data_IF_083870487031
#
_entry.id   IF_083870487031
#
_cell.length_a   1.000
_cell.length_b   1.000
_cell.length_c   1.000
_cell.angle_alpha   90.00
_cell.angle_beta   90.00
_cell.angle_gamma   90.00
#
_symmetry.space_group_name_H-M   'P 1'
#
loop_
_entity.id
_entity.type
_entity.pdbx_description
1 polymer ?
#
# COMPACT_ATOMS: atom_id res chain seq x y z
N UNK A 1 33.52 23.01 -7.65
CA UNK A 1 32.67 24.29 -7.66
C UNK A 1 33.64 25.43 -6.96
N UNK A 2 33.10 26.58 -6.99
CA UNK A 2 34.14 27.72 -6.04
C UNK A 2 33.68 27.81 -4.39
N UNK A 3 34.42 28.21 -4.06
CA UNK A 3 34.16 27.98 -2.48
C UNK A 3 33.23 29.44 -2.03
N UNK A 4 32.14 29.01 -1.47
CA UNK A 4 31.21 30.22 -1.05
C UNK A 4 31.79 31.35 -0.44
N UNK A 5 31.82 32.44 -0.63
CA UNK A 5 32.61 33.31 -0.04
C UNK A 5 32.13 33.93 0.75
N UNK A 6 31.99 33.71 1.71
CA UNK A 6 31.69 34.18 3.06
C UNK A 6 32.19 35.75 2.87
N UNK A 7 31.17 36.21 3.45
CA UNK A 7 31.05 38.12 3.89
C UNK A 7 30.71 38.57 5.57
N UNK A 8 31.35 39.57 5.69
CA UNK A 8 31.53 39.52 7.72
C UNK A 8 29.79 40.67 7.56
N UNK A 9 29.19 39.72 7.38
CA UNK A 9 27.31 40.37 7.90
C UNK A 9 26.99 40.79 9.30
N UNK A 10 27.66 41.03 10.14
CA UNK A 10 27.67 41.27 11.75
C UNK A 10 27.61 42.15 11.99
N UNK A 11 28.33 42.87 11.64
CA UNK A 11 28.71 44.52 12.18
C UNK A 11 28.34 45.72 10.93
N UNK A 12 27.70 47.08 11.44
CA UNK A 12 28.14 47.71 10.30
C UNK A 12 29.18 48.13 9.52
N UNK A 13 30.32 48.43 10.30
CA UNK A 13 31.70 48.53 9.80
C UNK A 13 32.04 48.02 9.02
N UNK A 14 32.40 46.34 8.96
CA UNK A 14 32.43 45.52 8.66
C UNK A 14 31.36 45.38 7.26
N UNK A 15 30.19 45.38 6.90
CA UNK A 15 29.48 45.01 6.31
C UNK A 15 29.56 46.29 5.15
N UNK A 16 29.88 47.46 5.64
CA UNK A 16 30.32 48.72 4.44
C UNK A 16 31.64 48.74 3.83
N UNK A 17 32.48 47.77 4.41
CA UNK A 17 33.63 47.80 3.83
C UNK A 17 33.66 46.87 2.75
N UNK A 18 32.72 46.19 1.88
CA UNK A 18 31.89 45.43 1.01
C UNK A 18 32.08 45.81 0.06
N UNK A 19 31.89 45.14 -1.40
CA UNK A 19 32.09 45.67 -2.70
C UNK A 19 30.57 45.72 -2.93
N UNK A 20 30.13 47.12 -3.51
CA UNK A 20 29.08 47.28 -3.95
C UNK A 20 28.69 46.50 -4.96
N UNK A 21 27.67 45.94 -5.23
CA UNK A 21 27.27 44.68 -6.46
C UNK A 21 25.64 44.17 -6.32
N UNK A 22 25.05 44.24 -7.59
CA UNK A 22 23.64 43.54 -7.46
C UNK A 22 23.80 42.05 -7.22
N UNK A 23 24.53 41.14 -7.56
CA UNK A 23 24.84 40.43 -7.03
C UNK A 23 24.71 40.08 -5.19
N UNK A 24 23.08 39.63 -4.41
CA UNK A 24 23.58 39.12 -2.68
C UNK A 24 24.84 38.35 -2.49
N UNK A 25 25.50 38.45 -1.03
CA UNK A 25 26.19 37.79 -0.58
C UNK A 25 25.88 37.08 -0.02
N UNK A 26 24.86 35.79 -0.49
CA UNK A 26 24.40 34.16 -0.08
C UNK A 26 25.17 33.65 1.03
N UNK A 27 24.07 32.57 1.66
CA UNK A 27 24.65 31.96 2.96
C UNK A 27 23.74 30.89 2.96
N UNK A 28 23.41 30.17 4.07
CA UNK A 28 22.35 28.75 3.99
C UNK A 28 21.55 28.81 5.39
N UNK A 29 20.69 27.70 4.83
CA UNK A 29 19.23 27.88 5.98
C UNK A 29 18.33 26.37 5.72
N UNK A 30 18.72 25.58 4.62
CA UNK A 30 17.21 24.14 4.44
C UNK A 30 17.85 23.99 3.05
N UNK A 31 16.91 22.28 3.10
CA UNK A 31 15.90 21.67 1.20
C UNK A 31 14.93 23.03 0.54
N UNK A 32 15.16 24.23 0.68
CA UNK A 32 14.36 25.08 0.71
C UNK A 32 14.12 26.33 1.30
N UNK A 33 15.60 26.47 1.75
CA UNK A 33 15.89 27.47 2.62
C UNK A 33 17.50 27.74 2.52
N UNK A 34 17.77 29.21 2.57
CA UNK A 34 19.32 29.95 2.33
C UNK A 34 18.81 31.13 3.04
N UNK A 35 20.13 32.02 3.46
CA UNK A 35 19.86 33.76 4.12
C UNK A 35 21.10 34.14 2.47
N UNK A 36 21.16 35.54 2.65
CA UNK A 36 21.75 36.03 2.14
C UNK A 36 21.79 37.87 2.17
N UNK A 37 22.92 38.42 1.96
CA UNK A 37 22.86 40.06 2.14
C UNK A 37 23.47 41.11 0.82
N UNK A 38 23.23 41.92 0.91
CA UNK A 38 23.27 42.69 -0.50
C UNK A 38 23.67 44.29 0.01
N UNK A 39 25.13 44.22 -0.32
CA UNK A 39 25.80 45.81 0.10
C UNK A 39 24.86 46.97 -1.36
N UNK A 40 24.37 48.16 -0.89
CA UNK A 40 24.37 48.96 -1.78
C UNK A 40 25.07 50.18 -1.29
N UNK A 41 25.03 51.41 -2.03
CA UNK A 41 25.90 52.63 -1.36
C UNK A 41 24.91 53.13 0.04
N UNK A 42 24.06 53.04 0.11
CA UNK A 42 23.58 53.58 1.76
C UNK A 42 23.15 51.95 1.97
N UNK A 43 22.53 52.14 2.77
CA UNK A 43 22.15 50.49 3.86
C UNK A 43 21.94 49.36 2.98
N UNK A 44 22.32 48.14 3.29
CA UNK A 44 22.11 46.84 2.90
C UNK A 44 21.13 45.96 3.43
N UNK A 45 20.87 44.79 2.97
CA UNK A 45 19.24 43.94 2.79
C UNK A 45 19.87 42.90 2.63
N UNK A 46 19.35 42.00 3.97
CA UNK A 46 19.12 40.57 4.20
C UNK A 46 17.71 40.48 2.82
N UNK A 47 18.22 38.79 2.36
CA UNK A 47 17.65 37.55 1.73
C UNK A 47 17.57 36.26 1.68
N UNK A 48 16.66 35.53 1.27
CA UNK A 48 16.48 33.91 1.83
C UNK A 48 15.99 33.15 0.62
N UNK A 49 16.81 31.97 0.39
CA UNK A 49 17.04 31.13 -0.74
C UNK A 49 16.96 29.35 -0.56
N UNK A 50 15.83 28.58 -1.61
CA UNK A 50 15.51 27.89 -0.98
C UNK A 50 15.21 26.72 -2.43
N UNK A 51 16.01 25.69 -1.93
CA UNK A 51 15.97 24.11 -3.11
C UNK A 51 14.39 23.94 -3.19
N UNK A 52 14.45 23.50 -4.16
CA UNK A 52 12.95 23.39 -5.40
C UNK A 52 12.14 21.80 -5.36
N UNK A 53 13.23 21.52 -4.79
CA UNK A 53 12.41 19.29 -5.23
C UNK A 53 12.82 18.68 -6.24
N UNK A 54 13.57 20.03 -7.36
CA UNK A 54 13.26 18.74 -8.76
C UNK A 54 14.80 19.91 -9.01
N UNK A 55 15.35 20.80 -8.85
CA UNK A 55 17.21 21.07 -8.92
C UNK A 55 17.93 22.76 -8.96
N UNK A 56 16.81 23.41 -8.81
CA UNK A 56 17.15 24.80 -8.95
C UNK A 56 16.92 25.49 -7.46
N UNK A 57 16.60 26.78 -6.98
CA UNK A 57 16.32 27.04 -5.79
C UNK A 57 15.46 28.54 -5.94
N UNK A 58 14.54 28.50 -5.15
CA UNK A 58 13.72 30.33 -4.96
C UNK A 58 14.84 31.13 -3.72
N UNK A 59 14.51 32.41 -3.76
CA UNK A 59 15.08 33.66 -3.97
C UNK A 59 13.86 34.82 -3.70
N UNK A 60 14.39 35.40 -2.01
CA UNK A 60 12.92 36.50 -1.42
C UNK A 60 14.54 36.95 -0.84
N UNK A 61 14.03 38.59 -0.41
CA UNK A 61 14.54 39.88 0.04
C UNK A 61 13.34 39.48 1.63
N UNK A 62 14.12 39.84 2.90
CA UNK A 62 13.29 40.07 3.90
C UNK A 62 13.42 41.13 5.28
N UNK A 63 14.67 41.67 4.88
CA UNK A 63 15.15 42.92 5.49
C UNK A 63 16.36 43.86 5.26
N UNK A 64 16.33 45.15 5.80
CA UNK A 64 17.04 45.89 6.07
C UNK A 64 18.26 45.74 7.17
N UNK A 65 19.47 46.09 6.68
CA UNK A 65 20.48 45.69 7.65
C UNK A 65 20.80 46.72 8.68
N UNK A 66 21.30 46.95 9.96
CA UNK A 66 21.12 48.02 11.36
C UNK A 66 22.67 48.92 10.85
N UNK A 67 23.02 48.54 9.24
CA UNK A 67 23.85 49.73 9.20
C UNK A 67 24.60 51.28 9.70
N UNK A 68 23.17 52.07 9.61
CA UNK A 68 23.17 53.06 9.81
C UNK A 68 22.32 53.61 10.93
N UNK A 69 21.25 52.70 10.98
CA UNK A 69 19.87 52.78 11.93
C UNK A 69 20.28 51.58 13.35
N UNK A 70 19.38 51.89 14.05
CA UNK A 70 19.47 50.80 15.44
C UNK A 70 18.49 49.78 14.73
N UNK A 71 18.85 48.81 15.04
CA UNK A 71 17.92 47.76 14.61
C UNK A 71 16.45 47.30 15.73
N UNK A 72 15.47 46.96 14.84
CA UNK A 72 14.32 46.98 15.61
C UNK A 72 13.57 45.51 15.51
N UNK A 73 14.24 44.78 14.78
CA UNK A 73 13.51 43.44 14.40
C UNK A 73 12.13 43.62 13.84
N UNK A 74 11.92 44.26 13.02
CA UNK A 74 10.91 44.50 11.98
C UNK A 74 11.19 44.39 10.75
N UNK A 75 11.81 45.79 10.62
CA UNK A 75 12.13 46.23 9.23
C UNK A 75 14.35 46.54 9.00
N UNK A 76 14.58 46.99 10.76
CA UNK A 76 16.17 47.14 10.68
C UNK A 76 16.42 46.09 11.11
N UNK A 77 16.93 44.90 11.03
CA UNK A 77 17.46 43.90 11.12
C UNK A 77 18.76 43.76 11.43
N UNK A 78 19.04 43.36 12.83
CA UNK A 78 20.42 42.93 12.99
C UNK A 78 20.73 41.52 12.43
N UNK A 79 21.50 41.06 12.50
CA UNK A 79 22.20 39.77 11.97
C UNK A 79 21.80 38.35 12.40
N UNK A 80 21.36 38.61 13.79
CA UNK A 80 20.83 37.74 14.67
C UNK A 80 18.71 37.40 14.66
N UNK A 81 18.47 38.71 14.42
CA UNK A 81 17.50 38.92 14.20
C UNK A 81 16.68 38.41 12.76
N UNK A 82 17.52 38.07 11.60
CA UNK A 82 17.74 38.37 10.38
C UNK A 82 17.67 36.94 10.11
N UNK A 83 18.44 36.04 11.20
CA UNK A 83 18.34 34.75 10.80
C UNK A 83 17.36 33.42 11.65
N UNK A 84 16.95 34.11 13.13
CA UNK A 84 15.43 33.97 13.18
C UNK A 84 14.13 34.12 12.30
N UNK A 85 14.05 35.59 11.95
CA UNK A 85 12.95 35.35 10.63
C UNK A 85 13.13 34.70 9.50
N UNK A 86 14.23 34.10 9.41
CA UNK A 86 15.02 33.23 7.93
C UNK A 86 14.55 31.64 8.64
N UNK A 87 14.70 31.24 10.04
CA UNK A 87 13.95 29.80 9.97
C UNK A 87 12.95 29.46 10.30
N UNK A 88 12.01 30.89 11.03
CA UNK A 88 10.62 31.05 11.02
C UNK A 88 10.13 30.92 9.14
N UNK A 89 10.71 31.33 8.77
CA UNK A 89 10.43 31.26 7.35
C UNK A 89 10.94 29.78 6.31
N UNK A 90 10.87 28.79 7.23
CA UNK A 90 10.91 27.21 6.57
C UNK A 90 10.39 26.03 7.80
N UNK A 91 10.70 26.34 8.87
CA UNK A 91 10.50 25.17 10.01
C UNK A 91 10.14 25.89 11.42
N UNK A 92 10.26 26.93 11.39
CA UNK A 92 10.09 27.77 12.58
C UNK A 92 11.02 28.28 13.47
N UNK A 93 11.01 29.65 13.64
CA UNK A 93 12.20 29.76 15.11
C UNK A 93 10.98 30.67 15.76
N UNK A 94 10.76 30.54 17.02
CA UNK A 94 12.12 30.16 17.75
C UNK A 94 12.84 28.53 18.84
N UNK A 95 13.36 28.96 19.67
CA UNK A 95 13.27 27.77 20.54
C UNK A 95 13.61 26.30 19.99
N UNK A 96 15.15 25.76 19.46
CA UNK A 96 16.27 25.47 19.76
C UNK A 96 17.33 25.73 19.16
N UNK A 97 18.12 25.17 20.02
CA UNK A 97 19.92 25.46 19.79
C UNK A 97 20.70 24.94 18.98
N UNK A 98 21.58 25.02 18.31
CA UNK A 98 23.08 24.46 17.93
C UNK A 98 22.74 23.92 16.49
N UNK A 99 23.97 24.42 15.68
CA UNK A 99 24.51 23.45 14.39
C UNK A 99 23.65 24.28 13.35
N UNK A 100 24.29 24.58 12.41
CA UNK A 100 23.98 24.77 11.03
C UNK A 100 25.20 23.86 10.28
N UNK A 101 24.64 22.59 9.20
CA UNK A 101 24.66 22.48 8.23
C UNK A 101 24.41 23.30 7.11
N UNK A 102 25.51 24.35 6.56
CA UNK A 102 25.11 24.55 4.93
C UNK A 102 25.07 23.71 3.63
N UNK A 103 24.79 22.53 4.35
CA UNK A 103 24.63 21.12 3.46
C UNK A 103 23.25 20.86 2.92
N UNK A 104 22.52 20.56 4.22
CA UNK A 104 21.14 20.26 4.94
C UNK A 104 19.96 21.54 3.27
N UNK A 105 19.67 20.66 1.83
CA UNK A 105 18.70 21.03 1.49
C UNK A 105 17.39 20.41 2.22
N UNK A 106 15.56 21.21 3.04
CA UNK A 106 13.81 20.59 3.70
C UNK A 106 13.45 19.41 3.23
N UNK A 107 12.99 18.39 3.34
CA UNK A 107 12.80 17.19 2.31
C UNK A 107 11.37 17.48 1.88
N UNK A 108 11.12 17.44 0.74
CA UNK A 108 9.84 17.74 -0.19
C UNK A 108 9.49 16.38 0.17
N UNK A 109 8.06 16.71 0.15
CA UNK A 109 6.77 15.68 0.45
C UNK A 109 7.16 14.67 -1.07
N UNK A 110 7.59 15.35 -2.22
CA UNK A 110 8.08 14.21 -3.41
C UNK A 110 9.48 13.10 -3.58
N UNK A 111 10.29 13.77 -2.15
CA UNK A 111 11.52 13.24 -1.73
C UNK A 111 11.19 12.02 -0.77
N UNK A 112 10.20 12.50 -0.03
CA UNK A 112 9.74 11.61 1.06
C UNK A 112 9.01 10.40 0.35
N UNK A 113 8.19 10.33 -0.39
CA UNK A 113 7.65 9.64 -1.62
C UNK A 113 8.45 9.01 -2.36
N UNK A 114 9.64 9.25 -2.94
CA UNK A 114 10.77 8.77 -3.88
C UNK A 114 11.48 7.89 -2.67
N UNK A 115 11.91 8.04 -1.50
CA UNK A 115 12.71 7.59 -0.45
C UNK A 115 11.57 6.34 -0.14
N UNK A 116 10.36 6.31 0.26
CA UNK A 116 9.24 5.53 0.62
C UNK A 116 9.14 4.34 -0.64
N UNK A 117 9.41 4.83 -1.61
CA UNK A 117 9.22 3.85 -3.08
C UNK A 117 10.42 3.09 -2.62
N UNK A 118 11.54 3.47 -2.57
CA UNK A 118 12.87 2.68 -2.56
C UNK A 118 13.07 1.85 -1.06
N UNK A 119 12.79 2.61 -0.09
CA UNK A 119 12.42 1.53 1.30
C UNK A 119 11.16 0.42 1.26
N UNK A 120 10.41 0.64 0.07
CA UNK A 120 9.70 -0.78 -0.34
C UNK A 120 9.94 -1.59 -1.27
N UNK A 121 10.97 -1.13 -1.88
CA UNK A 121 11.61 -1.99 -2.91
C UNK A 121 12.75 -3.16 -2.24
N UNK A 122 13.37 -2.10 -1.25
CA UNK A 122 14.75 -3.24 -0.76
C UNK A 122 14.08 -3.75 0.09
N UNK A 123 12.32 -3.94 0.50
CA UNK A 123 11.90 -4.66 1.83
C UNK A 123 10.82 -5.85 1.15
N UNK A 124 11.38 -5.87 -0.46
CA UNK A 124 10.79 -7.08 -1.58
C UNK A 124 8.96 -6.47 -1.42
N UNK A 125 8.61 -5.14 -1.62
CA UNK A 125 7.16 -4.70 -1.81
C UNK A 125 7.62 -3.64 -3.15
N UNK A 126 6.26 -3.72 -3.86
CA UNK A 126 5.77 -3.56 -5.13
C UNK A 126 5.98 -1.70 -4.89
N UNK A 127 7.16 -1.06 -5.81
CA UNK A 127 7.27 0.44 -5.71
C UNK A 127 5.99 1.15 -6.35
N UNK A 128 4.97 0.47 -6.90
CA UNK A 128 3.58 0.99 -7.47
C UNK A 128 2.67 1.19 -6.41
N UNK A 129 3.12 1.04 -4.92
CA UNK A 129 2.35 1.25 -3.61
C UNK A 129 3.10 2.32 -3.08
N UNK A 130 3.92 3.23 -3.69
CA UNK A 130 4.71 4.72 -3.45
C UNK A 130 4.10 5.12 -4.81
N UNK A 131 4.69 4.77 -6.20
CA UNK A 131 4.50 5.76 -7.20
C UNK A 131 3.22 5.90 -7.61
N UNK A 132 2.19 4.98 -7.38
CA UNK A 132 0.50 5.50 -7.77
C UNK A 132 -0.09 6.69 -6.67
N UNK A 133 -0.09 6.46 -5.35
CA UNK A 133 -0.15 7.54 -4.41
C UNK A 133 0.59 9.03 -4.44
N UNK A 134 1.78 8.98 -5.18
CA UNK A 134 2.78 9.84 -5.03
C UNK A 134 2.22 10.61 -6.55
N UNK A 135 2.00 9.54 -8.07
CA UNK A 135 0.86 10.44 -8.80
C UNK A 135 -0.19 11.30 -8.81
N UNK A 136 -1.01 10.71 -7.72
CA UNK A 136 -1.84 11.23 -6.71
C UNK A 136 -2.05 12.68 -6.26
N UNK A 137 -0.77 13.01 -5.88
CA UNK A 137 -0.09 14.11 -5.25
C UNK A 137 -0.06 15.26 -6.25
N UNK A 138 -0.35 16.52 -6.05
CA UNK A 138 -0.25 18.10 -6.61
C UNK A 138 1.29 18.77 -6.67
N UNK A 139 1.90 19.09 -8.06
CA UNK A 139 3.46 19.10 -7.81
C UNK A 139 3.79 20.22 -6.70
N UNK A 140 2.78 20.39 -6.15
CA UNK A 140 3.14 21.96 -5.25
C UNK A 140 3.29 21.12 -3.61
N UNK A 141 2.46 20.30 -3.48
CA UNK A 141 2.85 19.88 -2.35
C UNK A 141 4.05 18.56 -2.28
N UNK A 142 4.39 18.34 -3.82
CA UNK A 142 5.74 17.66 -3.88
C UNK A 142 6.87 18.20 -3.80
N UNK A 143 6.68 19.98 -4.39
CA UNK A 143 7.94 20.53 -3.99
C UNK A 143 7.42 21.01 -2.58
N UNK A 144 6.32 21.07 -1.50
CA UNK A 144 6.56 22.00 -0.47
C UNK A 144 7.61 20.91 0.67
N UNK A 145 8.35 21.80 1.41
CA UNK A 145 8.85 21.60 2.45
C UNK A 145 8.20 21.13 3.58
N UNK A 146 8.58 19.41 3.96
CA UNK A 146 8.02 18.61 5.05
C UNK A 146 7.41 19.68 6.40
N UNK A 147 8.26 20.10 7.25
CA UNK A 147 8.41 21.22 8.31
C UNK A 147 7.05 21.73 8.04
N UNK A 148 7.10 22.67 6.66
CA UNK A 148 5.97 23.46 6.36
C UNK A 148 4.27 22.62 5.83
N UNK A 149 4.53 21.20 5.92
CA UNK A 149 3.11 20.49 5.77
C UNK A 149 2.28 20.99 6.89
N UNK A 150 1.00 21.49 6.55
CA UNK A 150 0.09 21.29 8.00
C UNK A 150 -1.17 20.45 7.70
N UNK A 151 -2.14 20.30 9.16
CA UNK A 151 -3.13 19.56 8.82
C UNK A 151 -4.02 19.81 7.50
N UNK A 152 -4.34 20.67 7.30
CA UNK A 152 -5.70 21.77 6.38
C UNK A 152 -5.11 21.15 4.88
N UNK A 153 -4.23 21.49 4.23
CA UNK A 153 -3.77 20.50 3.24
C UNK A 153 -3.72 19.59 3.05
N UNK A 154 -3.10 18.89 3.66
CA UNK A 154 -3.20 16.96 3.70
C UNK A 154 -4.58 17.04 3.62
N UNK A 155 -5.44 17.29 4.42
CA UNK A 155 -7.50 16.82 4.59
C UNK A 155 -7.62 17.15 3.29
N UNK A 156 -7.53 18.57 2.56
CA UNK A 156 -8.48 18.85 1.57
C UNK A 156 -7.59 18.09 0.56
N UNK A 157 -6.54 17.92 0.32
CA UNK A 157 -5.92 17.04 -0.53
C UNK A 157 -6.78 15.31 -0.05
N UNK A 158 -6.67 14.84 0.64
CA UNK A 158 -7.51 13.69 1.45
C UNK A 158 -8.90 13.63 0.38
N UNK A 159 -9.74 14.56 1.02
CA UNK A 159 -11.07 14.78 0.99
C UNK A 159 -11.51 15.50 -0.90
N UNK A 160 -10.59 15.35 -1.52
CA UNK A 160 -10.59 15.80 -2.95
C UNK A 160 -10.12 14.77 -3.93
N UNK A 161 -9.94 13.59 -3.17
CA UNK A 161 -10.20 12.14 -3.47
C UNK A 161 -10.78 11.38 -3.73
N UNK A 162 -12.29 11.75 -2.85
CA UNK A 162 -13.57 11.16 -2.43
C UNK A 162 -14.08 11.43 -3.99
N UNK A 163 -14.03 12.40 -4.98
CA UNK A 163 -14.51 12.94 -5.93
C UNK A 163 -13.93 11.84 -7.68
N UNK A 164 -12.88 10.87 -7.03
CA UNK A 164 -12.04 10.24 -8.49
C UNK A 164 -11.58 8.91 -7.75
N UNK A 165 -12.48 8.13 -6.30
CA UNK A 165 -12.19 7.17 -6.16
C UNK A 165 -12.71 6.63 -4.87
N UNK A 166 -13.37 5.02 -4.59
CA UNK A 166 -14.05 4.80 -2.80
C UNK A 166 -13.04 5.52 -2.39
N UNK A 167 -14.07 5.02 -1.14
CA UNK A 167 -13.31 5.58 0.23
C UNK A 167 -11.95 4.99 1.10
N UNK A 168 -11.70 3.48 0.53
CA UNK A 168 -10.80 2.29 0.77
C UNK A 168 -9.59 3.01 0.65
N UNK A 169 -9.56 3.38 -1.35
CA UNK A 169 -8.36 3.65 -1.85
C UNK A 169 -8.08 4.77 -1.38
N UNK A 170 -8.52 5.40 -1.22
CA UNK A 170 -8.06 7.12 -0.74
C UNK A 170 -7.50 6.85 1.27
N UNK A 171 -8.05 5.72 1.74
CA UNK A 171 -7.49 5.65 3.37
C UNK A 171 -6.37 4.46 2.62
N UNK A 172 -6.01 3.93 1.56
CA UNK A 172 -5.12 3.30 1.04
C UNK A 172 -4.06 3.97 1.16
N UNK A 173 -4.50 5.22 0.54
CA UNK A 173 -3.29 6.54 -0.16
C UNK A 173 -2.56 6.87 1.17
N UNK A 174 -3.72 7.34 1.83
CA UNK A 174 -3.28 7.79 3.36
C UNK A 174 -2.40 7.31 4.10
N UNK A 175 -2.42 6.20 4.51
CA UNK A 175 -1.44 5.44 4.64
C UNK A 175 -0.27 4.40 4.36
N UNK A 176 -0.36 4.50 3.08
CA UNK A 176 1.56 5.13 2.64
C UNK A 176 1.80 6.40 2.23
N UNK A 177 0.98 7.72 2.83
CA UNK A 177 1.74 8.93 2.50
C UNK A 177 2.10 9.25 3.23
N UNK A 178 1.62 8.85 5.22
CA UNK A 178 1.74 8.86 6.22
C UNK A 178 2.83 7.57 6.45
N UNK A 179 3.06 6.88 5.77
CA UNK A 179 4.34 5.62 6.08
C UNK A 179 5.05 6.37 5.35
N UNK A 180 5.58 7.10 4.32
CA UNK A 180 6.24 7.89 3.91
C UNK A 180 6.59 9.26 4.36
N UNK A 181 6.03 10.73 5.11
CA UNK A 181 5.73 10.98 6.12
C UNK A 181 6.55 10.37 7.32
N UNK A 182 6.16 9.55 7.89
CA UNK A 182 6.54 8.95 9.19
C UNK A 182 8.41 8.51 8.82
N UNK A 183 8.33 7.81 7.78
CA UNK A 183 9.47 7.75 7.12
C UNK A 183 10.90 9.21 6.86
N UNK A 184 9.96 10.26 6.95
CA UNK A 184 10.70 11.32 6.73
C UNK A 184 10.80 12.35 7.95
N UNK A 185 9.86 12.23 8.93
CA UNK A 185 10.43 12.29 10.07
C UNK A 185 11.02 11.52 11.00
N UNK A 186 11.61 10.41 11.13
CA UNK A 186 12.17 9.17 11.61
C UNK A 186 13.85 9.47 11.12
N UNK A 187 13.75 10.07 9.86
CA UNK A 187 15.11 10.84 9.01
C UNK A 187 15.42 12.37 8.81
N UNK A 188 14.70 13.19 9.89
CA UNK A 188 14.65 14.57 9.46
C UNK A 188 14.19 15.02 10.70
N UNK A 189 15.03 15.13 12.11
CA UNK A 189 14.09 16.00 13.33
C UNK A 189 13.40 16.93 13.41
N UNK A 190 13.63 17.83 12.50
CA UNK A 190 13.39 19.38 12.40
C UNK A 190 11.77 19.21 11.48
N UNK A 191 11.56 18.04 11.50
CA UNK A 191 9.73 17.52 11.51
C UNK A 191 9.27 17.22 12.42
N UNK A 192 9.12 17.97 13.48
CA UNK A 192 8.09 18.22 14.49
C UNK A 192 6.39 18.37 14.28
N UNK A 193 6.44 18.76 13.08
CA UNK A 193 5.09 18.77 12.69
C UNK A 193 4.11 17.16 12.34
N UNK A 194 4.18 16.25 13.04
CA UNK A 194 3.42 15.28 12.70
C UNK A 194 2.13 15.08 12.82
N UNK A 195 1.26 16.21 13.69
CA UNK A 195 0.03 16.93 14.05
C UNK A 195 -0.28 16.85 12.28
N UNK A 196 0.75 17.60 11.63
CA UNK A 196 -0.45 17.61 9.83
C UNK A 196 -0.29 16.16 9.80
N UNK A 197 0.22 15.27 9.44
CA UNK A 197 -0.34 13.80 8.54
C UNK A 197 -1.03 12.89 9.64
N UNK A 198 -0.99 13.29 11.15
CA UNK A 198 -1.73 12.42 11.88
C UNK A 198 -3.12 13.05 11.79
N UNK A 199 -3.40 14.12 12.12
CA UNK A 199 -5.14 14.36 11.65
C UNK A 199 -5.21 14.74 10.19
N UNK A 200 -4.62 15.63 8.94
CA UNK A 200 -4.77 15.68 8.09
C UNK A 200 -5.34 14.75 7.17
N UNK A 201 -4.28 13.71 7.32
CA UNK A 201 -4.59 12.35 6.48
C UNK A 201 -5.42 11.04 7.82
N UNK A 202 -5.73 11.60 8.64
CA UNK A 202 -7.07 10.30 9.53
C UNK A 202 -7.13 9.71 8.24
N UNK A 203 -8.02 8.64 8.78
CA UNK A 203 -8.73 7.55 7.71
C UNK A 203 -9.95 8.16 8.15
N UNK A 204 -11.17 8.03 6.91
CA UNK A 204 -12.74 7.76 6.93
C UNK A 204 -12.71 6.80 7.84
N UNK A 205 -13.81 6.85 8.23
CA UNK A 205 -14.87 5.55 8.87
C UNK A 205 -15.61 4.86 8.10
N UNK A 206 -15.71 3.54 8.42
CA UNK A 206 -16.42 2.66 7.41
C UNK A 206 -16.08 2.21 6.34
N UNK A 207 -15.36 2.81 5.52
CA UNK A 207 -14.80 2.87 4.01
C UNK A 207 -14.35 2.27 3.14
N UNK A 208 -15.11 0.67 4.27
CA UNK A 208 -14.18 -1.10 3.38
C UNK A 208 -15.73 -1.63 3.12
N UNK A 209 -16.42 -1.48 2.41
CA UNK A 209 -17.22 -2.80 2.03
C UNK A 209 -16.71 -3.93 2.01
N UNK A 210 -17.52 -5.02 2.44
CA UNK A 210 -17.21 -6.33 2.26
C UNK A 210 -18.32 -7.02 0.89
N UNK A 211 -18.56 -6.38 -0.25
CA UNK A 211 -18.99 -6.76 -1.69
C UNK A 211 -18.19 -7.98 -2.19
N UNK A 212 -18.56 -9.33 -1.62
CA UNK A 212 -17.83 -10.73 -2.08
C UNK A 212 -18.98 -11.46 -2.71
N UNK A 213 -18.90 -11.56 -4.14
CA UNK A 213 -19.81 -12.43 -5.19
C UNK A 213 -19.60 -13.71 -4.37
N UNK A 214 -20.69 -14.59 -3.98
CA UNK A 214 -20.44 -15.82 -3.40
C UNK A 214 -21.60 -16.63 -5.07
N UNK A 215 -20.96 -17.74 -5.49
CA UNK A 215 -21.59 -18.76 -6.54
C UNK A 215 -22.21 -19.94 -5.95
N UNK A 216 -23.25 -19.92 -6.52
CA UNK A 216 -24.09 -21.48 -6.15
C UNK A 216 -22.75 -22.82 -6.65
N UNK A 217 -23.34 -24.07 -6.28
CA UNK A 217 -22.49 -25.41 -6.59
C UNK A 217 -22.68 -24.88 -8.46
N UNK A 218 -23.73 -24.82 -8.81
CA UNK A 218 -24.11 -25.20 -10.55
C UNK A 218 -23.53 -24.33 -11.12
N UNK A 219 -23.32 -22.80 -10.20
CA UNK A 219 -22.60 -21.67 -11.01
C UNK A 219 -20.85 -21.59 -11.10
N UNK A 220 -20.62 -22.43 -10.43
CA UNK A 220 -18.97 -22.89 -10.10
C UNK A 220 -18.56 -23.72 -10.98
N UNK A 221 -19.45 -25.09 -11.00
CA UNK A 221 -19.21 -26.18 -12.19
C UNK A 221 -19.49 -25.42 -14.06
N UNK A 222 -20.45 -24.59 -13.92
CA UNK A 222 -20.53 -23.74 -15.35
C UNK A 222 -19.18 -23.02 -15.58
N UNK A 223 -18.72 -22.18 -14.71
CA UNK A 223 -17.48 -21.77 -14.74
C UNK A 223 -16.49 -22.12 -15.44
N UNK A 224 -15.94 -23.09 -14.25
CA UNK A 224 -14.94 -24.29 -14.56
C UNK A 224 -15.45 -25.00 -16.38
N UNK A 225 -16.16 -25.39 -16.28
CA UNK A 225 -16.58 -25.57 -17.66
C UNK A 225 -16.46 -24.64 -19.40
N UNK A 226 -17.11 -23.61 -18.74
CA UNK A 226 -16.94 -22.20 -19.79
C UNK A 226 -15.62 -21.99 -19.82
N UNK A 227 -14.81 -22.33 -18.70
CA UNK A 227 -13.12 -21.72 -18.87
C UNK A 227 -12.52 -23.10 -19.63
N UNK A 228 -12.82 -24.09 -19.47
CA UNK A 228 -12.51 -25.04 -20.44
C UNK A 228 -12.78 -25.16 -21.68
N UNK A 229 -14.02 -24.36 -22.40
CA UNK A 229 -14.29 -24.67 -23.13
C UNK A 229 -13.61 -23.05 -24.02
N UNK A 230 -13.21 -22.27 -23.44
CA UNK A 230 -12.56 -20.78 -24.21
C UNK A 230 -11.31 -21.22 -24.44
N UNK A 231 -10.45 -21.81 -23.25
CA UNK A 231 -9.45 -22.15 -23.06
C UNK A 231 -8.39 -23.35 -22.61
N UNK A 232 -8.13 -24.42 -22.71
CA UNK A 232 -7.70 -25.34 -21.99
C UNK A 232 -6.96 -25.04 -21.13
N UNK A 233 -6.16 -24.00 -20.87
CA UNK A 233 -5.28 -23.50 -19.67
C UNK A 233 -5.40 -22.54 -18.71
N UNK A 234 -6.46 -21.53 -19.29
CA UNK A 234 -7.12 -20.91 -18.40
C UNK A 234 -8.46 -21.75 -17.28
N UNK A 235 -8.70 -22.88 -18.27
CA UNK A 235 -9.80 -23.85 -17.36
C UNK A 235 -8.81 -24.93 -16.55
N UNK A 236 -7.63 -25.10 -17.07
CA UNK A 236 -6.51 -25.77 -15.85
C UNK A 236 -6.46 -24.59 -14.64
N UNK A 237 -6.08 -23.39 -14.65
CA UNK A 237 -6.45 -22.88 -13.92
C UNK A 237 -7.60 -22.33 -13.17
N UNK A 238 -8.62 -22.11 -13.50
CA UNK A 238 -9.65 -22.28 -12.92
C UNK A 238 -10.17 -23.46 -12.16
N UNK A 239 -10.05 -24.53 -12.41
CA UNK A 239 -10.65 -25.84 -11.72
C UNK A 239 -9.56 -25.74 -10.58
N UNK A 240 -8.53 -25.46 -10.65
CA UNK A 240 -7.60 -25.77 -9.59
C UNK A 240 -7.99 -24.45 -8.30
N UNK A 241 -8.73 -23.40 -9.10
CA UNK A 241 -9.05 -21.91 -7.75
C UNK A 241 -10.42 -22.48 -7.33
N UNK A 242 -11.23 -23.07 -8.40
CA UNK A 242 -12.40 -23.56 -7.87
C UNK A 242 -12.52 -25.03 -6.85
N UNK A 243 -11.45 -25.87 -6.51
CA UNK A 243 -11.52 -27.03 -6.09
C UNK A 243 -10.61 -26.78 -4.58
N UNK A 244 -9.68 -25.79 -5.09
CA UNK A 244 -8.64 -25.51 -3.76
C UNK A 244 -9.19 -24.18 -2.89
N UNK A 245 -9.83 -23.76 -3.29
CA UNK A 245 -10.26 -21.74 -2.70
C UNK A 245 -9.04 -21.17 -2.36
N UNK A 246 -7.79 -21.44 -3.49
CA UNK A 246 -6.63 -20.82 -3.51
C UNK A 246 -6.70 -19.52 -4.00
N UNK A 247 -5.95 -18.41 -4.05
CA UNK A 247 -5.14 -16.96 -4.68
C UNK A 247 -5.31 -17.03 -6.16
N UNK A 248 -5.50 -17.01 -7.07
CA UNK A 248 -4.90 -16.75 -8.28
C UNK A 248 -2.93 -16.41 -8.20
N UNK A 249 -2.90 -16.12 -7.17
CA UNK A 249 -1.11 -15.75 -7.30
C UNK A 249 -0.30 -16.79 -6.13
N UNK A 250 -0.88 -17.46 -5.87
CA UNK A 250 -0.76 -18.95 -5.17
C UNK A 250 -0.74 -19.75 -6.28
N UNK A 251 -1.46 -20.46 -6.89
CA UNK A 251 -1.96 -21.47 -8.06
C UNK A 251 -0.78 -21.44 -9.19
N UNK A 252 -0.98 -19.70 -9.78
CA UNK A 252 0.58 -19.25 -10.41
C UNK A 252 1.69 -19.65 -10.53
N UNK A 253 1.86 -20.08 -8.98
CA UNK A 253 3.51 -20.56 -8.13
C UNK A 253 3.57 -21.65 -7.76
N UNK A 254 2.64 -22.78 -8.16
CA UNK A 254 3.29 -24.44 -8.13
C UNK A 254 3.89 -24.47 -9.46
N UNK A 255 4.88 -25.60 -9.02
CA UNK A 255 5.82 -26.02 -10.02
C UNK A 255 5.16 -27.98 -9.94
N UNK A 256 6.11 -28.16 -11.00
CA UNK A 256 5.57 -29.76 -11.28
C UNK A 256 5.61 -30.87 -9.95
N UNK A 257 6.22 -30.35 -8.98
CA UNK A 257 6.87 -30.97 -7.73
C UNK A 257 5.65 -30.96 -6.97
N UNK A 258 5.04 -29.74 -6.81
CA UNK A 258 3.91 -29.35 -5.68
C UNK A 258 2.58 -30.33 -6.14
N UNK A 259 2.41 -30.82 -7.11
CA UNK A 259 1.44 -31.72 -7.76
C UNK A 259 1.73 -33.42 -6.81
N UNK A 260 0.78 -33.30 -5.65
CA UNK A 260 1.00 -34.78 -5.36
C UNK A 260 -0.54 -35.90 -6.33
N UNK A 261 0.33 -36.46 -7.05
CA UNK A 261 -0.96 -37.24 -7.88
C UNK A 261 -1.13 -38.86 -6.96
N UNK A 262 -1.48 -38.68 -5.57
CA UNK A 262 -2.33 -40.07 -5.52
C UNK A 262 -3.21 -40.39 -5.79
N UNK A 263 -3.71 -41.71 -5.96
CA UNK A 263 -4.81 -42.23 -6.60
C UNK A 263 -6.43 -41.87 -5.60
N UNK A 264 -6.11 -41.82 -4.22
CA UNK A 264 -7.60 -41.78 -3.72
C UNK A 264 -7.50 -40.16 -2.52
N UNK A 265 -6.22 -39.80 -2.29
CA UNK A 265 -5.65 -38.38 -1.87
C UNK A 265 -4.64 -37.51 -2.41
N UNK A 266 -5.51 -37.00 -3.86
CA UNK A 266 -4.68 -36.21 -4.57
C UNK A 266 -4.37 -34.81 -3.87
N UNK A 267 -3.09 -34.09 -3.83
CA UNK A 267 -3.10 -32.55 -3.21
C UNK A 267 -2.15 -31.67 -3.74
N UNK A 268 -2.35 -30.63 -3.77
CA UNK A 268 -1.19 -29.34 -4.14
C UNK A 268 -0.56 -29.57 -3.09
N UNK A 269 0.56 -28.90 -2.98
CA UNK A 269 1.45 -28.03 -1.95
C UNK A 269 1.45 -26.98 -1.90
N UNK A 270 0.16 -26.23 -2.12
CA UNK A 270 -0.05 -24.97 -2.47
C UNK A 270 0.84 -23.90 -1.69
N UNK A 271 1.73 -23.01 -2.64
CA UNK A 271 2.44 -22.02 -1.66
C UNK A 271 1.40 -20.85 -1.21
N UNK A 272 1.57 -20.67 -0.02
CA UNK A 272 1.28 -19.51 0.79
C UNK A 272 1.49 -17.76 0.12
N UNK A 273 0.32 -17.57 0.49
CA UNK A 273 0.00 -15.91 0.47
C UNK A 273 1.34 -14.90 1.45
N UNK A 274 1.68 -13.77 0.67
CA UNK A 274 2.46 -12.86 1.07
C UNK A 274 1.25 -11.93 1.79
N UNK A 275 0.06 -12.17 1.66
CA UNK A 275 -1.09 -11.47 2.77
C UNK A 275 -0.90 -11.78 4.18
N UNK A 276 -1.13 -11.29 4.85
CA UNK A 276 -1.23 -10.95 6.55
C UNK A 276 -0.02 -11.27 6.99
N UNK A 277 0.56 -9.23 7.33
CA UNK A 277 1.25 -8.94 8.64
C UNK A 277 2.76 -9.92 8.46
N UNK A 278 3.24 -11.05 8.21
CA UNK A 278 4.61 -11.04 8.40
C UNK A 278 5.58 -9.90 7.96
N UNK A 279 6.66 -9.95 8.69
CA UNK A 279 7.85 -8.64 8.24
C UNK A 279 8.57 -9.52 7.00
N UNK A 280 8.68 -10.55 6.81
CA UNK A 280 9.64 -11.27 5.96
C UNK A 280 8.63 -11.76 5.12
N UNK A 281 8.20 -11.24 4.26
CA UNK A 281 6.63 -11.33 2.98
C UNK A 281 7.18 -12.42 1.95
N UNK A 282 9.15 -12.33 1.73
CA UNK A 282 9.37 -13.25 0.86
C UNK A 282 9.79 -14.32 1.63
N UNK A 283 9.91 -14.82 2.53
CA UNK A 283 10.03 -16.85 2.90
C UNK A 283 8.86 -17.19 3.17
N UNK A 284 7.72 -16.23 3.44
CA UNK A 284 6.30 -17.08 3.42
C UNK A 284 5.43 -17.71 2.00
N UNK A 285 5.97 -16.48 1.00
CA UNK A 285 5.96 -17.08 -0.49
C UNK A 285 6.99 -18.47 -0.65
N UNK A 286 7.95 -18.87 -0.02
CA UNK A 286 8.66 -20.02 0.22
C UNK A 286 7.66 -21.40 0.83
N UNK A 287 6.69 -20.83 2.15
CA UNK A 287 6.40 -22.01 2.68
C UNK A 287 5.13 -22.65 2.00
N UNK A 288 5.24 -24.03 1.98
CA UNK A 288 3.49 -24.70 0.86
C UNK A 288 2.77 -25.15 2.38
N UNK A 289 1.35 -25.39 1.60
CA UNK A 289 0.60 -26.15 2.60
C UNK A 289 -0.15 -27.02 1.84
N UNK A 290 -0.83 -28.74 2.45
CA UNK A 290 -1.39 -29.12 1.78
C UNK A 290 -3.09 -28.29 1.49
N UNK A 291 -3.33 -28.67 -0.33
CA UNK A 291 -4.63 -28.68 -0.51
C UNK A 291 -5.44 -30.29 -0.89
N UNK A 292 -6.22 -30.45 -0.95
CA UNK A 292 -6.57 -31.49 -1.39
C UNK A 292 -7.58 -31.20 -3.04
N UNK A 293 -7.28 -32.15 -3.78
CA UNK A 293 -8.27 -32.21 -4.99
C UNK A 293 -8.90 -33.34 -5.59
N UNK A 294 -9.43 -33.53 -6.50
CA UNK A 294 -10.16 -34.56 -6.93
C UNK A 294 -9.25 -35.71 -7.58
N UNK A 295 -9.55 -36.89 -7.66
CA UNK A 295 -9.00 -37.49 -8.49
C UNK A 295 -9.07 -37.01 -10.33
N UNK A 296 -9.95 -36.26 -10.80
CA UNK A 296 -9.94 -35.89 -12.16
C UNK A 296 -9.24 -35.02 -12.33
N UNK A 297 -9.01 -34.27 -11.36
CA UNK A 297 -8.29 -32.93 -11.43
C UNK A 297 -6.17 -33.46 -11.55
N UNK A 298 -6.42 -34.17 -10.68
CA UNK A 298 -5.31 -34.56 -10.62
C UNK A 298 -4.15 -35.50 -11.50
N UNK A 299 -5.01 -36.29 -11.93
CA UNK A 299 -5.11 -36.76 -13.98
C UNK A 299 -4.59 -36.05 -14.60
N UNK A 300 -5.73 -35.20 -14.55
CA UNK A 300 -5.63 -33.80 -16.09
C UNK A 300 -4.38 -32.98 -15.63
N UNK A 301 -3.86 -32.35 -14.16
CA UNK A 301 -2.34 -32.04 -14.05
C UNK A 301 -1.62 -32.94 -14.29
N UNK A 302 -1.54 -34.19 -14.14
CA UNK A 302 -0.16 -35.10 -14.33
C UNK A 302 -0.21 -35.11 -15.59
N UNK A 303 -1.44 -35.50 -16.31
CA UNK A 303 -1.41 -35.34 -18.08
C UNK A 303 -0.07 -34.42 -18.63
N UNK A 304 -0.91 -32.97 -17.91
CA UNK A 304 -0.33 -31.67 -18.56
C UNK A 304 0.85 -31.24 -18.17
N UNK A 305 1.48 -32.54 -16.88
CA UNK A 305 2.68 -32.35 -15.98
C UNK A 305 3.90 -33.15 -17.01
N UNK A 306 3.41 -34.20 -18.20
CA UNK A 306 4.22 -35.46 -18.49
C UNK A 306 5.24 -34.99 -19.09
N UNK A 307 6.70 -35.31 -18.81
CA UNK A 307 7.73 -35.35 -19.22
C UNK A 307 8.34 -33.45 -18.94
N UNK A 308 8.19 -33.20 -17.93
CA UNK A 308 8.12 -31.67 -17.90
C UNK A 308 9.03 -31.71 -16.39
N UNK A 309 10.02 -30.88 -16.47
CA UNK A 309 10.78 -31.64 -14.68
C UNK A 309 10.08 -30.73 -14.14
N UNK A 310 11.02 -31.42 -12.62
CA UNK A 310 9.99 -31.13 -10.92
C UNK A 310 10.21 -30.06 -10.80
N UNK A 311 10.99 -28.68 -11.78
CA UNK A 311 11.15 -27.09 -11.30
C UNK A 311 10.51 -26.81 -12.62
N UNK A 312 9.43 -27.39 -13.25
CA UNK A 312 8.72 -26.34 -14.42
C UNK A 312 7.60 -25.70 -13.80
N UNK A 313 6.81 -24.69 -14.14
CA UNK A 313 5.67 -24.37 -13.48
C UNK A 313 4.66 -25.30 -14.29
N UNK A 314 3.85 -25.68 -12.94
CA UNK A 314 2.42 -26.41 -13.51
C UNK A 314 1.57 -25.59 -14.20
N UNK A 315 1.23 -24.96 -14.03
CA UNK A 315 0.09 -24.06 -14.64
C UNK A 315 0.81 -22.87 -15.34
N UNK A 316 0.72 -23.26 -16.56
CA UNK A 316 0.85 -22.42 -17.73
C UNK A 316 -0.12 -21.38 -18.33
N UNK A 317 0.16 -20.58 -19.40
CA UNK A 317 -0.67 -20.02 -20.20
C UNK A 317 -0.82 -20.53 -21.78
N UNK A 318 -1.47 -20.78 -22.52
CA UNK A 318 -1.60 -21.14 -23.86
C UNK A 318 -0.67 -21.09 -24.89
N UNK A 319 0.32 -19.83 -24.40
CA UNK A 319 1.24 -19.12 -25.09
C UNK A 319 2.37 -19.44 -24.42
N UNK A 320 2.21 -20.81 -23.76
CA UNK A 320 3.71 -20.91 -22.62
C UNK A 320 4.09 -20.54 -21.95
N UNK A 321 3.87 -18.97 -21.46
CA UNK A 321 4.26 -18.31 -20.62
C UNK A 321 3.86 -18.57 -19.00
N UNK A 322 4.40 -18.62 -18.21
CA UNK A 322 3.75 -18.53 -17.03
C UNK A 322 2.65 -17.45 -16.54
N UNK A 323 2.00 -17.25 -15.51
CA UNK A 323 1.02 -16.67 -15.15
C UNK A 323 1.80 -15.66 -13.77
N UNK A 324 1.16 -14.23 -14.20
CA UNK A 324 2.06 -12.81 -13.36
C UNK A 324 3.50 -12.62 -13.82
N UNK A 325 3.59 -12.47 -15.34
CA UNK A 325 4.71 -12.00 -15.97
C UNK A 325 5.28 -10.64 -15.66
N UNK A 326 6.13 -10.42 -15.91
CA UNK A 326 7.08 -8.86 -16.39
C UNK A 326 6.23 -7.74 -15.19
N UNK A 327 6.06 -8.31 -14.36
CA UNK A 327 5.79 -7.33 -12.40
C UNK A 327 4.15 -6.94 -13.00
N UNK A 328 3.94 -7.41 -13.30
CA UNK A 328 2.09 -7.12 -13.22
C UNK A 328 1.25 -7.88 -12.44
N UNK A 329 -0.01 -7.63 -12.50
CA UNK A 329 -0.73 -8.24 -11.91
C UNK A 329 -0.92 -9.55 -12.62
N UNK A 330 -1.43 -10.81 -11.94
CA UNK A 330 -1.50 -12.13 -12.38
C UNK A 330 -2.95 -12.09 -13.05
N UNK A 331 -3.72 -11.13 -12.25
CA UNK A 331 -5.00 -10.56 -12.98
C UNK A 331 -4.78 -10.15 -14.20
N UNK A 332 -4.03 -9.46 -14.83
CA UNK A 332 -3.55 -8.64 -15.94
C UNK A 332 -2.90 -9.89 -17.03
N UNK A 333 -3.00 -11.06 -16.77
CA UNK A 333 -3.04 -12.36 -17.28
C UNK A 333 -4.48 -12.72 -18.76
N UNK A 334 -5.05 -13.26 -17.19
CA UNK A 334 -6.57 -13.40 -17.91
C UNK A 334 -7.60 -12.45 -17.40
N UNK A 335 -7.49 -11.37 -17.33
CA UNK A 335 -8.71 -10.81 -16.63
C UNK A 335 -10.22 -10.63 -17.89
N UNK A 336 -9.59 -10.51 -19.51
CA UNK A 336 -10.18 -10.11 -20.08
C UNK A 336 -11.01 -11.83 -20.58
N UNK A 337 -9.90 -12.73 -20.77
CA UNK A 337 -10.77 -14.16 -20.98
C UNK A 337 -11.66 -14.67 -20.09
N UNK A 338 -11.59 -14.16 -18.69
CA UNK A 338 -12.53 -14.76 -17.61
C UNK A 338 -13.56 -13.40 -18.20
N UNK A 339 -13.70 -12.51 -18.33
CA UNK A 339 -14.63 -11.62 -18.86
C UNK A 339 -16.12 -12.46 -19.78
N UNK A 340 -15.69 -13.04 -20.65
CA UNK A 340 -15.88 -13.63 -21.58
C UNK A 340 -16.93 -15.08 -21.24
N UNK A 341 -15.64 -15.72 -20.30
CA UNK A 341 -15.69 -17.07 -19.60
C UNK A 341 -17.67 -16.28 -18.11
N UNK A 342 -17.21 -15.30 -18.11
CA UNK A 342 -18.19 -15.40 -17.06
C UNK A 342 -19.93 -14.90 -17.68
N UNK A 343 -19.43 -13.75 -18.93
CA UNK A 343 -20.66 -13.41 -19.60
C UNK A 343 -21.36 -14.40 -20.32
N UNK A 344 -20.45 -15.79 -20.89
CA UNK A 344 -20.99 -16.86 -21.84
C UNK A 344 -21.73 -17.50 -20.32
N UNK A 345 -21.78 -17.54 -19.15
CA UNK A 345 -22.83 -18.40 -18.27
C UNK A 345 -23.54 -17.34 -17.80
N UNK A 346 -23.69 -16.70 -18.32
CA UNK A 346 -24.85 -15.71 -17.95
C UNK A 346 -24.84 -14.59 -16.58
N UNK A 347 -23.60 -14.17 -16.13
CA UNK A 347 -22.99 -13.65 -14.75
C UNK A 347 -22.48 -12.23 -15.29
N UNK A 348 -22.42 -11.13 -14.37
CA UNK A 348 -22.32 -9.92 -14.65
C UNK A 348 -20.43 -10.04 -14.59
N UNK A 349 -19.71 -9.72 -15.67
CA UNK A 349 -18.08 -10.00 -15.49
C UNK A 349 -17.25 -8.65 -14.51
N UNK A 350 -18.22 -7.68 -14.46
CA UNK A 350 -17.67 -6.54 -13.63
C UNK A 350 -17.66 -6.60 -12.09
N UNK A 351 -19.00 -7.51 -12.04
CA UNK A 351 -18.97 -8.10 -10.31
C UNK A 351 -18.14 -9.02 -10.42
N UNK A 352 -18.28 -10.32 -11.03
CA UNK A 352 -17.45 -11.97 -11.06
C UNK A 352 -16.55 -11.72 -11.69
N UNK A 353 -15.25 -12.62 -10.49
CA UNK A 353 -14.29 -12.75 -11.09
C UNK A 353 -13.49 -13.97 -10.41
N UNK A 354 -12.51 -14.66 -11.00
CA UNK A 354 -11.86 -15.88 -10.30
C UNK A 354 -11.89 -15.61 -8.97
N UNK A 355 -11.93 -14.22 -8.47
CA UNK A 355 -11.67 -14.69 -7.00
C UNK A 355 -13.32 -15.23 -5.92
N UNK A 356 -14.76 -14.80 -6.89
CA UNK A 356 -15.60 -15.69 -6.93
C UNK A 356 -15.37 -16.96 -5.98
N UNK A 357 -14.85 -17.32 -7.12
CA UNK A 357 -14.39 -19.26 -6.80
C UNK A 357 -13.92 -19.67 -5.19
N UNK A 358 -12.75 -18.42 -4.81
CA UNK A 358 -12.44 -18.70 -3.70
C UNK A 358 -13.47 -18.25 -2.41
N UNK A 359 -14.24 -17.13 -2.60
CA UNK A 359 -15.51 -16.81 -1.62
C UNK A 359 -16.33 -17.61 -1.72
N UNK A 360 -16.89 -18.24 -2.87
CA UNK A 360 -17.73 -19.73 -3.13
C UNK A 360 -17.06 -20.73 -1.73
N UNK A 361 -15.80 -21.49 -2.41
CA UNK A 361 -15.28 -22.40 -1.75
C UNK A 361 -15.75 -22.29 -0.38
N UNK A 362 -14.86 -20.83 0.06
CA UNK A 362 -15.05 -20.38 2.27
C UNK A 362 -16.52 -20.84 2.18
N UNK A 363 -17.37 -20.17 1.70
CA UNK A 363 -18.76 -20.23 1.73
C UNK A 363 -19.40 -21.50 2.16
N UNK A 364 -19.20 -22.41 1.25
CA UNK A 364 -19.58 -23.79 1.21
C UNK A 364 -18.76 -24.79 2.31
N UNK A 365 -17.62 -24.56 2.18
CA UNK A 365 -17.00 -25.09 3.07
C UNK A 365 -17.91 -24.97 4.85
N UNK A 366 -18.10 -23.65 5.44
CA UNK A 366 -18.55 -23.27 6.20
C UNK A 366 -20.21 -23.60 6.53
N UNK A 367 -21.09 -23.81 5.32
CA UNK A 367 -22.70 -24.16 5.72
C UNK A 367 -22.48 -25.78 5.43
N UNK A 368 -21.36 -26.16 5.47
CA UNK A 368 -21.20 -27.78 5.22
C UNK A 368 -20.61 -28.04 6.89
N UNK A 369 -20.48 -27.16 7.74
CA UNK A 369 -19.95 -27.41 8.88
C UNK A 369 -18.34 -27.58 9.27
N UNK A 370 -17.71 -27.53 8.01
CA UNK A 370 -16.56 -27.74 7.79
C UNK A 370 -15.67 -26.32 9.23
N UNK A 371 -15.09 -27.48 10.54
CA UNK A 371 -14.67 -26.40 11.74
C UNK A 371 -13.59 -25.09 10.71
N UNK A 372 -13.91 -23.75 11.88
CA UNK A 372 -13.25 -22.90 10.69
C UNK A 372 -11.68 -22.40 10.74
N UNK A 373 -11.26 -23.67 11.79
CA UNK A 373 -9.99 -23.75 11.84
C UNK A 373 -9.46 -24.63 10.68
N UNK A 374 -9.78 -25.68 10.50
CA UNK A 374 -9.53 -26.27 8.74
C UNK A 374 -10.08 -25.60 7.95
N UNK A 375 -11.15 -24.55 7.95
CA UNK A 375 -11.41 -23.38 6.53
C UNK A 375 -10.41 -22.47 6.47
N UNK A 376 -9.68 -21.76 7.52
CA UNK A 376 -8.60 -20.86 7.70
C UNK A 376 -7.52 -21.51 7.27
N UNK A 377 -7.13 -22.65 7.40
CA UNK A 377 -5.59 -23.73 6.92
C UNK A 377 -5.82 -23.80 5.63
N UNK A 378 -7.21 -24.38 4.82
CA UNK A 378 -6.81 -24.57 3.65
C UNK A 378 -7.04 -23.80 2.58
N UNK A 379 -7.46 -22.47 3.26
CA UNK A 379 -7.83 -21.20 2.62
C UNK A 379 -6.31 -20.28 2.76
N UNK A 380 -5.44 -20.81 3.36
CA UNK A 380 -4.63 -19.63 3.77
C UNK A 380 -4.96 -18.83 4.46
N UNK A 381 -5.93 -18.17 5.51
CA UNK A 381 -6.47 -17.27 6.28
C UNK A 381 -6.36 -17.16 7.45
N UNK A 382 -6.79 -16.24 8.52
CA UNK A 382 -7.06 -16.46 9.73
C UNK A 382 -8.69 -16.86 9.75
N UNK A 383 -8.66 -17.01 10.69
CA UNK A 383 -9.92 -17.68 11.60
C UNK A 383 -10.80 -15.59 11.63
N UNK A 384 -10.40 -15.13 12.38
CA UNK A 384 -10.83 -13.63 12.12
C UNK A 384 -11.05 -12.76 11.12
N UNK A 385 -10.34 -13.51 9.99
CA UNK A 385 -10.36 -12.50 8.58
C UNK A 385 -11.67 -13.78 7.80
N UNK A 386 -11.90 -14.79 8.36
CA UNK A 386 -13.08 -15.32 8.07
C UNK A 386 -14.28 -14.44 8.57
N UNK A 387 -14.40 -14.70 10.01
CA UNK A 387 -15.01 -13.82 10.85
C UNK A 387 -15.46 -12.72 10.43
N UNK A 388 -15.10 -11.02 9.84
CA UNK A 388 -15.11 -10.40 9.63
C UNK A 388 -15.71 -10.36 8.10
N UNK A 389 -15.48 -11.37 7.22
CA UNK A 389 -15.27 -11.20 5.99
C UNK A 389 -16.75 -12.31 5.33
N UNK A 390 -17.45 -13.20 6.15
CA UNK A 390 -18.06 -14.34 5.78
C UNK A 390 -19.56 -14.63 6.91
N UNK A 391 -19.34 -14.36 7.66
CA UNK A 391 -20.49 -14.63 9.22
C UNK A 391 -21.84 -14.31 8.88
N UNK A 392 -21.98 -13.07 7.88
CA UNK A 392 -23.33 -12.52 7.35
C UNK A 392 -23.74 -14.08 6.57
N UNK A 393 -23.12 -14.64 6.04
CA UNK A 393 -23.70 -15.94 5.17
C UNK A 393 -23.79 -17.29 5.72
N UNK A 394 -23.41 -16.88 6.97
CA UNK A 394 -23.81 -18.38 8.21
C UNK A 394 -24.67 -17.62 8.97
N UNK A 395 -25.31 -17.08 9.45
CA UNK A 395 -26.10 -15.98 10.24
C UNK A 395 -27.57 -16.36 9.51
N UNK A 396 -27.85 -16.26 8.06
CA UNK A 396 -28.88 -16.52 7.53
C UNK A 396 -29.52 -18.08 7.36
N UNK A 397 -28.45 -19.11 7.67
CA UNK A 397 -28.59 -20.39 7.50
C UNK A 397 -28.29 -20.95 8.89
N UNK A 398 -27.94 -20.35 10.23
CA UNK A 398 -27.88 -20.62 11.24
C UNK A 398 -29.20 -21.58 11.45
N UNK A 399 -30.13 -20.85 11.18
CA UNK A 399 -31.65 -21.51 11.53
C UNK A 399 -31.98 -22.95 12.25
N UNK A 400 -31.49 -23.38 10.92
CA UNK A 400 -31.49 -25.09 11.23
C UNK A 400 -30.63 -25.59 12.22
N UNK A 401 -29.30 -24.85 12.65
CA UNK A 401 -28.47 -25.73 13.48
C UNK A 401 -28.86 -25.09 14.59
N UNK A 402 -29.17 -23.74 15.17
CA UNK A 402 -29.41 -23.50 16.03
C UNK A 402 -31.28 -24.01 16.23
N UNK A 403 -31.69 -24.32 16.00
CA UNK A 403 -33.29 -25.06 15.99
C UNK A 403 -32.57 -26.65 16.61
N UNK A 404 -32.03 -27.44 16.06
CA UNK A 404 -31.06 -28.23 16.83
C UNK A 404 -30.56 -28.41 18.40
N UNK A 405 -30.23 -26.97 18.59
CA UNK A 405 -29.72 -26.84 19.94
C UNK A 405 -30.96 -25.82 20.94
N UNK A 406 -32.02 -25.41 20.19
CA UNK A 406 -33.18 -25.37 21.06
C UNK A 406 -33.45 -27.32 22.09
N UNK A 407 -33.61 -26.86 23.66
CA UNK A 407 -34.55 -27.93 24.42
C UNK A 407 -35.63 -27.73 24.39
N UNK A 408 -36.23 -28.46 23.63
CA UNK A 408 -37.69 -28.67 23.69
C UNK A 408 -37.94 -29.15 24.95
N UNK A 409 -39.01 -28.57 25.28
CA UNK A 409 -39.47 -29.44 27.17
C UNK A 409 -40.74 -29.82 26.86
N UNK A 410 -41.08 -29.96 25.72
CA UNK A 410 -42.70 -30.57 25.34
C UNK A 410 -42.40 -31.62 24.43
N UNK A 411 -41.56 -31.98 24.22
CA UNK A 411 -40.84 -33.44 23.37
C UNK A 411 -41.15 -34.18 24.48
N UNK A 412 -41.57 -35.41 23.76
CA UNK A 412 -41.82 -36.49 24.28
C UNK A 412 -40.43 -37.56 25.35
N UNK A 413 -40.20 -37.36 26.10
CA UNK A 413 -38.93 -38.31 26.82
C UNK A 413 -38.54 -39.52 25.91
N UNK A 414 -37.61 -39.91 25.75
CA UNK A 414 -37.59 -41.06 25.39
C UNK A 414 -37.46 -41.80 25.51
N UNK A 415 -38.41 -42.87 26.17
CA UNK A 415 -38.82 -44.22 26.59
C UNK A 415 -37.23 -45.08 26.73
N UNK A 416 -37.45 -45.88 28.03
CA UNK A 416 -35.95 -46.29 28.32
C UNK A 416 -35.62 -48.05 27.52
N UNK A 417 -36.63 -48.29 26.31
CA UNK A 417 -36.83 -49.27 25.46
C UNK A 417 -36.17 -48.84 24.03
N UNK A 418 -36.10 -48.18 23.78
CA UNK A 418 -34.83 -47.53 22.44
C UNK A 418 -33.73 -47.63 22.74
N UNK A 419 -33.05 -48.88 22.10
CA UNK A 419 -31.45 -49.69 22.03
C UNK A 419 -30.96 -49.09 20.69
N UNK A 420 -29.84 -48.35 20.80
CA UNK A 420 -29.21 -47.93 19.39
C UNK A 420 -28.72 -49.27 18.88
N UNK A 421 -29.05 -49.55 17.72
CA UNK A 421 -28.38 -50.70 16.71
C UNK A 421 -27.06 -50.44 16.18
N UNK A 422 -26.26 -51.26 16.76
CA UNK A 422 -24.70 -51.11 16.80
C UNK A 422 -24.19 -51.69 14.84
N UNK A 423 -23.51 -50.73 14.87
CA UNK A 423 -22.91 -50.26 13.24
C UNK A 423 -22.13 -51.31 12.61
#
# INVERSE_FOLDING_TARGET
MAKPRNYSLETPTARLKLDIRKKPHWQRLGPGLSLGYRRNEGAGTWSIRAADGQGGEWLKKFGIADDFAKADGKAVFNYGQAVTEARKLVRGGDEDEVEEEQGNKPVTLGIAMDRYKDDLVSRGAGASNATTPKGHLPAALLSKPVPLLDSQELRKWRDGMLAKMAPASVNRYCKVIKAALNLAAKADRRIKNEHAWTTGLQLLPDANEVNNVILTNPQVIRFVGAAYAHDAKLGELTDVLAQSGARPSQAARLYVRDLIAHKTEPRLMMPKSAKGGGLNRTSKKVERYSVHITPALAERLAKAAKGRPASAPLLVRSNGKTWGVDGKGVSDDYREDVAEVVKAIGLDPDEVTLYALRHSSIVRNLLLNIPIRVVAASHNTSVAEIERTYSKFITEHSGNLSRRALLDHEAPQPADNVVPMAA
#
